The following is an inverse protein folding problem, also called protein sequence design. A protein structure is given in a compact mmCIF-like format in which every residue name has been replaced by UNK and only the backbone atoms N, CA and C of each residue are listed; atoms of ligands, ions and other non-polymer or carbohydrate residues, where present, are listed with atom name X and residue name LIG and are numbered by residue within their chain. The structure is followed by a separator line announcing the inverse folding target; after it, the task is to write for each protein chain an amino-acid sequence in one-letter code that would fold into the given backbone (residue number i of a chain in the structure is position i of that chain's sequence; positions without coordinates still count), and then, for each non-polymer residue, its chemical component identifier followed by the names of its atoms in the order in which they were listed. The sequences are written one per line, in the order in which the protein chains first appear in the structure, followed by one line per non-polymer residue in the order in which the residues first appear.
data_IF_139771570870
#
_entry.id   IF_139771570870
#
_cell.length_a   1.000
_cell.length_b   1.000
_cell.length_c   1.000
_cell.angle_alpha   90.00
_cell.angle_beta   90.00
_cell.angle_gamma   90.00
#
_symmetry.space_group_name_H-M   'P 1'
#
loop_
_entity.id
_entity.type
_entity.pdbx_description
1 polymer ?
#
# COMPACT_ATOMS: atom_id res chain seq x y z
N UNK A 1 -28.45 -22.51 60.67
CA UNK A 1 -29.49 -22.91 59.69
C UNK A 1 -29.03 -22.06 58.52
N UNK A 2 -28.36 -22.34 57.34
CA UNK A 2 -28.12 -21.22 56.35
C UNK A 2 -27.03 -20.20 55.89
N UNK A 3 -26.46 -19.64 55.35
CA UNK A 3 -25.37 -20.72 54.44
C UNK A 3 -23.93 -19.72 54.39
N UNK A 4 -22.70 -20.40 54.21
CA UNK A 4 -21.82 -19.53 53.54
C UNK A 4 -21.74 -19.03 51.94
N UNK A 5 -21.75 -17.88 51.30
CA UNK A 5 -21.12 -17.74 49.93
C UNK A 5 -20.21 -16.61 49.75
N UNK A 6 -19.05 -17.23 50.03
CA UNK A 6 -17.59 -16.76 49.21
C UNK A 6 -18.34 -17.35 47.68
N UNK A 7 -18.11 -16.66 46.75
CA UNK A 7 -17.80 -16.59 45.52
C UNK A 7 -16.49 -16.35 44.74
N UNK A 8 -15.78 -17.49 44.42
CA UNK A 8 -14.45 -17.45 43.93
C UNK A 8 -14.15 -16.98 42.60
N UNK A 9 -13.29 -16.18 42.32
CA UNK A 9 -12.62 -15.76 41.34
C UNK A 9 -12.86 -16.74 39.67
N UNK A 10 -12.85 -15.89 38.45
CA UNK A 10 -12.49 -16.25 37.01
C UNK A 10 -12.78 -15.90 36.50
N UNK A 11 -11.75 -14.77 36.33
CA UNK A 11 -11.31 -13.85 35.61
C UNK A 11 -9.80 -14.99 34.80
N UNK A 12 -10.27 -15.62 33.64
CA UNK A 12 -9.31 -16.31 32.64
C UNK A 12 -8.37 -15.76 31.90
N UNK A 13 -7.24 -15.50 31.54
CA UNK A 13 -6.54 -14.76 30.81
C UNK A 13 -6.64 -14.85 29.60
N UNK A 14 -7.91 -14.00 28.66
CA UNK A 14 -7.86 -14.10 26.93
C UNK A 14 -6.60 -14.34 26.31
N UNK A 15 -6.29 -15.79 26.45
CA UNK A 15 -5.01 -15.65 25.79
C UNK A 15 -5.19 -15.61 24.14
N UNK A 16 -4.83 -14.13 23.40
CA UNK A 16 -5.26 -14.03 22.45
C UNK A 16 -3.96 -14.74 21.76
N UNK A 17 -4.31 -15.84 20.93
CA UNK A 17 -3.95 -16.96 19.89
C UNK A 17 -2.90 -15.79 19.13
N UNK A 18 -1.89 -15.78 19.90
CA UNK A 18 -0.66 -15.52 18.65
C UNK A 18 -0.93 -16.67 17.64
N UNK A 19 -1.16 -16.45 16.58
CA UNK A 19 -0.87 -17.66 15.55
C UNK A 19 0.36 -17.95 15.26
N UNK A 20 0.51 -19.09 15.42
CA UNK A 20 2.21 -19.41 15.72
C UNK A 20 2.21 -19.46 13.92
N UNK A 21 3.44 -18.71 13.72
CA UNK A 21 3.56 -19.08 12.17
C UNK A 21 4.40 -20.62 11.94
N UNK A 22 3.67 -21.62 11.31
CA UNK A 22 4.36 -23.01 10.99
C UNK A 22 5.76 -22.94 10.27
N UNK A 23 6.37 -23.10 10.36
CA UNK A 23 8.19 -23.12 9.65
C UNK A 23 7.50 -23.65 8.77
N UNK A 24 7.88 -23.58 7.64
CA UNK A 24 7.36 -24.34 6.07
C UNK A 24 6.06 -23.66 5.41
N UNK A 25 5.38 -22.91 6.10
CA UNK A 25 3.84 -22.57 5.39
C UNK A 25 4.18 -21.30 4.88
N UNK A 26 3.57 -21.25 3.86
CA UNK A 26 3.59 -19.72 2.55
C UNK A 26 2.18 -19.66 2.23
N UNK A 27 2.01 -18.72 3.08
CA UNK A 27 0.65 -17.51 2.65
C UNK A 27 0.59 -16.85 0.97
N UNK A 28 0.20 -17.55 -0.05
CA UNK A 28 0.21 -17.24 -1.38
C UNK A 28 -0.52 -15.36 -1.40
N UNK A 29 -1.52 -15.64 -1.42
CA UNK A 29 -2.76 -14.50 -1.44
C UNK A 29 -2.17 -13.30 -0.68
N UNK A 30 -1.65 -13.35 0.57
CA UNK A 30 -0.60 -11.86 0.57
C UNK A 30 0.47 -11.52 -0.07
N UNK A 31 1.43 -12.40 -0.72
CA UNK A 31 2.34 -12.33 -1.38
C UNK A 31 2.05 -11.91 -2.72
N UNK A 32 0.87 -12.04 -3.20
CA UNK A 32 0.17 -11.91 -5.00
C UNK A 32 -0.29 -10.37 -4.70
N UNK A 33 -1.61 -10.20 -3.66
CA UNK A 33 -1.24 -8.90 -3.40
C UNK A 33 -0.46 -7.43 -3.19
N UNK A 34 0.65 -8.35 -2.27
CA UNK A 34 1.63 -7.33 -2.52
C UNK A 34 2.16 -7.36 -3.90
N UNK A 35 2.25 -8.17 -4.67
CA UNK A 35 3.53 -8.55 -5.88
C UNK A 35 2.64 -7.62 -7.02
N UNK A 36 1.47 -7.86 -6.71
CA UNK A 36 0.63 -7.41 -7.93
C UNK A 36 0.39 -5.64 -8.16
N UNK A 37 0.35 -5.54 -6.54
CA UNK A 37 0.10 -4.03 -6.43
C UNK A 37 0.98 -3.21 -6.39
N UNK A 38 2.64 -3.58 -6.45
CA UNK A 38 3.58 -3.06 -6.48
C UNK A 38 3.90 -3.05 -7.88
N UNK A 39 3.73 -3.91 -8.40
CA UNK A 39 3.64 -3.59 -10.09
C UNK A 39 2.83 -2.73 -10.63
N UNK A 40 1.57 -2.98 -10.17
CA UNK A 40 0.78 -2.00 -10.89
C UNK A 40 0.87 -0.87 -10.60
N UNK A 41 1.29 -0.20 -9.48
CA UNK A 41 1.63 0.73 -8.77
C UNK A 41 2.91 1.72 -9.16
N UNK A 42 4.11 0.95 -9.92
CA UNK A 42 5.17 0.51 -10.56
C UNK A 42 4.83 1.75 -11.77
N UNK A 43 4.14 0.35 -12.79
CA UNK A 43 3.36 1.01 -13.93
C UNK A 43 2.66 2.31 -14.25
N UNK A 44 1.42 2.51 -13.46
CA UNK A 44 1.16 3.90 -13.34
C UNK A 44 2.04 4.88 -12.50
N UNK A 45 2.90 4.88 -12.15
CA UNK A 45 3.87 6.10 -11.73
C UNK A 45 4.74 6.02 -12.74
N UNK A 46 5.00 5.10 -13.56
CA UNK A 46 6.42 5.24 -14.14
C UNK A 46 7.58 5.27 -13.23
N UNK A 47 8.10 4.61 -12.49
CA UNK A 47 9.20 4.16 -11.69
C UNK A 47 9.38 2.87 -11.74
N UNK A 48 11.34 2.51 -11.77
CA UNK A 48 11.28 1.29 -11.77
C UNK A 48 10.31 0.68 -10.02
N UNK A 49 10.11 -0.58 -10.45
CA UNK A 49 9.73 -1.85 -9.76
C UNK A 49 10.66 -2.13 -8.18
N UNK A 50 11.74 -1.82 -8.44
CA UNK A 50 12.25 -1.61 -7.12
C UNK A 50 12.45 0.19 -6.56
N UNK A 51 12.05 0.44 -7.07
CA UNK A 51 12.06 1.84 -6.29
C UNK A 51 10.42 2.16 -5.29
N UNK A 52 9.49 0.71 -5.77
CA UNK A 52 8.15 1.29 -4.83
C UNK A 52 8.05 0.23 -3.43
N UNK A 53 7.92 0.38 -2.67
CA UNK A 53 7.76 0.19 -1.34
C UNK A 53 6.23 -0.36 -0.77
N UNK A 54 5.54 -1.81 -1.38
CA UNK A 54 4.31 -1.68 -1.24
C UNK A 54 3.84 -2.56 0.25
N UNK A 55 3.53 -2.30 1.00
CA UNK A 55 2.13 -2.78 2.15
C UNK A 55 1.09 -2.79 2.12
N UNK A 56 0.55 -3.85 2.24
CA UNK A 56 -0.77 -4.10 2.48
C UNK A 56 -1.72 -4.87 3.06
N UNK A 57 -2.51 -4.79 3.60
CA UNK A 57 -3.26 -5.20 5.21
C UNK A 57 -4.64 -5.07 4.78
N UNK A 58 -5.31 -6.11 5.33
CA UNK A 58 -6.86 -6.67 5.15
C UNK A 58 -7.44 -5.96 5.94
N UNK A 59 -8.49 -5.59 5.64
CA UNK A 59 -9.45 -4.28 6.82
C UNK A 59 -10.38 -4.98 6.46
N UNK A 60 -11.50 -4.76 7.94
CA UNK A 60 -12.91 -5.08 7.72
C UNK A 60 -14.00 -4.01 6.88
N UNK A 61 -14.44 -4.50 5.74
CA UNK A 61 -14.66 -4.13 4.55
C UNK A 61 -13.96 -3.81 3.20
N UNK A 62 -12.35 -4.41 3.27
CA UNK A 62 -11.58 -3.97 1.64
C UNK A 62 -10.41 -4.27 2.46
N UNK A 63 -9.53 -3.37 1.51
CA UNK A 63 -7.94 -3.41 1.53
C UNK A 63 -7.59 -2.09 1.71
N UNK A 64 -6.52 -2.16 2.55
CA UNK A 64 -5.67 -1.12 3.00
C UNK A 64 -4.36 -0.68 2.64
N UNK A 65 -3.65 0.00 1.57
CA UNK A 65 -2.62 -0.06 0.67
C UNK A 65 -1.53 0.96 1.21
N UNK A 66 -0.39 0.54 1.69
CA UNK A 66 0.65 1.62 1.78
C UNK A 66 1.32 1.73 0.87
N UNK A 67 2.09 2.82 -0.15
CA UNK A 67 3.23 2.70 -0.99
C UNK A 67 3.98 3.82 -0.74
N UNK A 68 5.37 3.68 -0.74
CA UNK A 68 6.28 4.66 -0.75
C UNK A 68 7.13 4.16 -2.18
N UNK A 69 7.40 5.32 -2.94
CA UNK A 69 7.65 5.78 -3.97
C UNK A 69 7.80 7.09 -4.57
N UNK A 70 9.48 6.94 -5.50
CA UNK A 70 9.52 8.66 -5.57
C UNK A 70 8.57 9.17 -6.52
N UNK A 71 8.44 10.20 -7.32
CA UNK A 71 7.34 10.84 -7.88
C UNK A 71 8.71 11.47 -9.15
N UNK A 72 7.46 10.69 -9.92
CA UNK A 72 9.08 11.17 -11.72
C UNK A 72 8.50 12.78 -12.04
N UNK A 73 9.64 13.94 -11.54
CA UNK A 73 9.78 15.42 -11.84
C UNK A 73 9.94 15.56 -13.10
N UNK A 74 10.32 16.44 -13.87
CA UNK A 74 10.38 17.07 -15.17
C UNK A 74 11.74 17.51 -14.69
N UNK A 75 12.54 17.40 -15.65
CA UNK A 75 13.97 18.29 -15.65
C UNK A 75 14.10 19.67 -15.17
N UNK A 76 14.66 19.85 -14.27
CA UNK A 76 14.34 21.39 -14.09
C UNK A 76 15.24 22.41 -14.92
N UNK A 77 15.91 22.39 -15.65
CA UNK A 77 16.12 23.11 -17.39
C UNK A 77 15.36 23.24 -18.25
N UNK A 78 14.45 22.25 -17.93
CA UNK A 78 13.52 22.53 -19.08
C UNK A 78 11.90 23.21 -18.50
N UNK A 79 12.41 24.65 -18.72
CA UNK A 79 11.64 25.32 -18.36
C UNK A 79 10.08 25.58 -18.81
N UNK A 80 9.76 24.91 -20.15
CA UNK A 80 8.61 24.76 -20.52
C UNK A 80 7.88 23.19 -20.03
N UNK A 81 8.14 22.07 -19.79
CA UNK A 81 7.79 21.15 -18.96
C UNK A 81 7.22 21.48 -17.62
N UNK A 82 7.96 22.34 -16.79
CA UNK A 82 7.72 22.85 -15.82
C UNK A 82 6.34 23.70 -15.90
N UNK A 83 6.48 24.56 -16.99
CA UNK A 83 5.37 25.11 -16.79
C UNK A 83 3.95 24.42 -17.04
N UNK A 84 4.01 23.97 -17.61
CA UNK A 84 2.89 22.87 -18.14
C UNK A 84 2.62 22.20 -17.60
N UNK A 85 3.44 21.70 -16.26
CA UNK A 85 3.24 20.27 -15.45
C UNK A 85 2.54 20.63 -14.27
N UNK A 86 1.65 19.86 -14.32
CA UNK A 86 0.63 20.04 -12.70
C UNK A 86 1.46 20.01 -11.14
N UNK A 87 0.92 20.96 -10.82
CA UNK A 87 1.41 21.23 -8.91
C UNK A 87 1.42 19.32 -8.70
N UNK A 88 2.62 19.30 -7.50
CA UNK A 88 2.99 18.06 -7.16
C UNK A 88 1.94 17.43 -6.10
N UNK A 89 1.55 18.32 -5.43
CA UNK A 89 0.44 17.74 -4.50
C UNK A 89 -1.43 17.60 -5.57
N UNK A 90 -1.55 18.02 -6.66
CA UNK A 90 -2.68 17.43 -7.42
C UNK A 90 -2.46 16.50 -8.36
N UNK A 91 -0.94 16.48 -8.37
CA UNK A 91 -0.55 15.41 -9.10
C UNK A 91 -0.60 14.49 -8.47
N UNK A 92 -0.08 14.07 -7.17
CA UNK A 92 -0.34 13.37 -6.11
C UNK A 92 -1.69 12.65 -6.00
N UNK A 93 -2.44 13.56 -5.54
CA UNK A 93 -3.97 12.90 -5.66
C UNK A 93 -4.81 12.67 -6.54
N UNK A 94 -4.24 12.60 -8.14
CA UNK A 94 -4.50 12.37 -9.30
C UNK A 94 -4.18 10.90 -9.08
N UNK A 95 -2.40 10.05 -8.45
CA UNK A 95 -1.80 9.29 -8.75
C UNK A 95 -2.97 8.34 -7.62
N UNK A 96 -3.23 8.94 -6.44
CA UNK A 96 -3.65 8.17 -5.44
C UNK A 96 -5.39 8.14 -5.98
N UNK A 97 -6.08 8.49 -6.65
CA UNK A 97 -7.30 8.11 -6.92
C UNK A 97 -7.14 7.27 -8.03
N UNK A 98 -6.31 7.65 -9.06
CA UNK A 98 -6.23 6.10 -10.12
C UNK A 98 -5.74 5.07 -9.62
N UNK A 99 -4.36 5.48 -8.47
CA UNK A 99 -4.11 3.81 -8.05
C UNK A 99 -5.37 3.11 -7.47
N UNK A 100 -6.26 3.88 -6.79
CA UNK A 100 -7.30 3.45 -5.72
C UNK A 100 -8.31 2.56 -7.05
N UNK A 101 -8.62 2.87 -8.11
CA UNK A 101 -9.09 2.69 -9.39
C UNK A 101 -8.64 1.33 -10.03
N UNK A 102 -7.68 1.42 -10.28
CA UNK A 102 -6.52 0.27 -10.93
C UNK A 102 -6.74 -0.99 -9.97
N UNK A 103 -6.21 -0.94 -8.86
CA UNK A 103 -6.04 -1.79 -7.79
C UNK A 103 -7.43 -2.55 -7.30
N UNK A 104 -8.18 -1.78 -7.55
CA UNK A 104 -9.61 -2.52 -6.85
C UNK A 104 -10.19 -3.06 -8.37
N UNK A 105 -9.69 -2.77 -9.32
CA UNK A 105 -10.41 -3.76 -10.21
C UNK A 105 -9.37 -4.58 -10.74
N UNK A 106 -7.96 -4.78 -10.32
CA UNK A 106 -7.30 -6.06 -10.19
C UNK A 106 -7.73 -6.96 -9.01
N UNK A 107 -7.80 -6.29 -7.93
CA UNK A 107 -7.54 -7.16 -6.79
C UNK A 107 -9.21 -7.62 -6.48
N UNK A 108 -9.76 -7.51 -7.36
CA UNK A 108 -11.32 -7.96 -7.79
C UNK A 108 -11.56 -7.27 -5.92
N UNK A 109 -11.51 -6.31 -4.76
CA UNK A 109 -11.35 -6.15 -3.83
C UNK A 109 -12.00 -4.71 -3.25
N UNK A 110 -12.38 -3.95 -2.62
CA UNK A 110 -12.26 -2.37 -2.74
C UNK A 110 -11.38 -2.27 -1.61
N UNK A 111 -10.54 -1.35 -2.16
CA UNK A 111 -9.53 -0.13 -1.53
C UNK A 111 -9.60 0.74 -0.92
N UNK A 112 -9.82 0.45 0.43
CA UNK A 112 -10.74 0.71 1.24
C UNK A 112 -10.07 2.35 1.79
N UNK A 113 -8.83 2.44 1.72
CA UNK A 113 -7.51 2.92 2.28
C UNK A 113 -6.31 3.02 0.89
N UNK A 114 -6.05 4.42 0.98
CA UNK A 114 -4.65 4.41 -0.08
C UNK A 114 -3.44 5.27 0.89
N UNK A 115 -2.85 5.26 1.36
CA UNK A 115 -1.27 5.83 2.28
C UNK A 115 -0.61 5.92 1.10
N UNK A 116 -0.46 7.38 0.08
CA UNK A 116 0.67 7.36 -0.66
C UNK A 116 1.66 8.20 0.07
N UNK A 117 3.35 7.52 0.15
CA UNK A 117 4.09 8.46 1.01
C UNK A 117 5.09 8.16 -0.35
N UNK A 118 5.53 9.87 -0.82
CA UNK A 118 6.43 10.03 -2.01
C UNK A 118 8.02 10.56 -1.29
N UNK A 119 8.85 9.51 -1.47
CA UNK A 119 10.19 9.12 -0.58
C UNK A 119 11.30 10.51 -1.53
N UNK A 120 11.06 10.54 -2.52
CA UNK A 120 12.31 11.69 -3.12
C UNK A 120 11.14 11.88 -4.35
N UNK A 121 12.59 12.51 -5.47
CA UNK A 121 12.09 13.00 -6.69
C UNK A 121 12.78 12.18 -7.51
N UNK A 122 12.76 11.46 -9.15
CA UNK A 122 13.32 10.83 -9.98
C UNK A 122 13.05 11.41 -11.23
N UNK A 123 13.98 11.94 -12.22
CA UNK A 123 14.06 12.81 -13.58
C UNK A 123 14.13 11.18 -14.33
N UNK A 124 13.05 10.64 -14.79
CA UNK A 124 12.85 10.05 -16.01
C UNK A 124 13.63 10.23 -17.01
N UNK A 125 14.78 8.54 -16.89
CA UNK A 125 15.65 8.74 -18.44
C UNK A 125 14.83 8.72 -19.31
N UNK A 126 14.78 9.80 -20.31
CA UNK A 126 14.07 9.15 -21.96
C UNK A 126 14.84 8.46 -22.22
N UNK A 127 14.51 6.77 -22.68
CA UNK A 127 14.93 5.61 -23.50
C UNK A 127 14.94 6.72 -24.80
N UNK A 128 16.32 6.69 -25.77
CA UNK A 128 15.91 7.00 -26.89
C UNK A 128 15.94 5.64 -27.62
N UNK A 129 14.65 5.29 -28.50
CA UNK A 129 14.69 4.34 -29.40
C UNK A 129 15.55 4.53 -30.31
N UNK A 130 16.25 3.54 -30.75
CA UNK A 130 17.43 3.30 -31.96
C UNK A 130 16.94 2.50 -33.04
#
# INVERSE_FOLDING_TARGET
MRADQHLAAGGGPERAATEATVPGRVDVKERVYRTVTEQASATLIGVPRGDVKVDVTEHPGGIAVRIATPLPVPDLDDTVAISQSVPVLERARQLQEQLQQRLTGILGRDVTRINLTITGATIPERRRVR
#
